data_IF_613597915338
#
_entry.id   IF_613597915338
#
_cell.length_a   1.000
_cell.length_b   1.000
_cell.length_c   1.000
_cell.angle_alpha   90.00
_cell.angle_beta   90.00
_cell.angle_gamma   90.00
#
_symmetry.space_group_name_H-M   'P 1'
#
loop_
_entity.id
_entity.type
_entity.pdbx_description
1 polymer ?
#
# COMPACT_ATOMS: atom_id res chain seq x y z
N UNK A 1 -13.78 -16.28 -31.44
CA UNK A 1 -12.45 -15.67 -30.89
C UNK A 1 -11.02 -15.86 -31.60
N UNK A 2 -10.01 -14.96 -30.92
CA UNK A 2 -8.69 -14.87 -31.41
C UNK A 2 -7.62 -15.72 -31.41
N UNK A 3 -8.11 -16.84 -31.02
CA UNK A 3 -6.94 -18.20 -30.50
C UNK A 3 -5.74 -18.39 -29.56
N UNK A 4 -5.60 -16.87 -29.06
CA UNK A 4 -5.10 -16.87 -28.04
C UNK A 4 -5.12 -17.70 -26.96
N UNK A 5 -4.32 -17.81 -26.14
CA UNK A 5 -3.84 -18.36 -24.91
C UNK A 5 -3.76 -17.87 -23.55
N UNK A 6 -5.25 -17.50 -22.65
CA UNK A 6 -4.93 -16.43 -21.57
C UNK A 6 -4.39 -16.94 -20.51
N UNK A 7 -4.10 -16.00 -19.31
CA UNK A 7 -3.62 -16.57 -18.17
C UNK A 7 -3.72 -14.87 -17.48
N UNK A 8 -4.05 -15.32 -16.16
CA UNK A 8 -4.02 -14.23 -14.92
C UNK A 8 -2.47 -14.30 -14.20
N UNK A 9 -2.49 -12.57 -14.50
CA UNK A 9 -0.56 -12.65 -13.56
C UNK A 9 -0.68 -11.23 -12.53
N UNK A 10 -0.20 -11.75 -11.91
CA UNK A 10 -0.09 -10.17 -10.62
C UNK A 10 1.61 -10.14 -10.29
N UNK A 11 1.68 -8.80 -9.87
CA UNK A 11 3.17 -8.86 -9.50
C UNK A 11 3.07 -7.91 -7.75
N UNK A 12 3.92 -8.75 -6.96
CA UNK A 12 4.02 -8.38 -5.43
C UNK A 12 5.29 -8.01 -5.43
N UNK A 13 5.47 -6.54 -5.13
CA UNK A 13 6.81 -5.97 -4.46
C UNK A 13 7.33 -5.32 -5.57
N UNK A 14 8.29 -4.71 -4.75
CA UNK A 14 9.18 -3.34 -5.73
C UNK A 14 10.05 -3.75 -6.86
N UNK A 15 10.15 -2.67 -7.44
CA UNK A 15 11.47 -2.91 -9.01
C UNK A 15 12.39 -3.75 -8.05
N UNK A 16 12.74 -4.70 -9.43
CA UNK A 16 13.94 -4.77 -9.10
C UNK A 16 15.46 -4.05 -8.60
N UNK A 17 16.25 -4.21 -7.40
CA UNK A 17 16.96 -3.64 -6.52
C UNK A 17 17.73 -4.29 -6.15
N UNK A 18 19.42 -4.20 -5.93
CA UNK A 18 20.40 -4.63 -5.26
C UNK A 18 19.83 -5.95 -4.57
N UNK A 19 19.74 -6.93 -5.96
CA UNK A 19 19.13 -8.17 -5.62
C UNK A 19 18.24 -8.80 -4.98
N UNK A 20 17.04 -7.76 -4.87
CA UNK A 20 15.98 -8.12 -5.05
C UNK A 20 14.97 -7.98 -6.26
N UNK A 21 13.99 -8.97 -6.27
CA UNK A 21 13.52 -9.17 -7.32
C UNK A 21 11.76 -9.16 -6.72
N UNK A 22 11.12 -8.76 -7.58
CA UNK A 22 9.43 -8.72 -7.22
C UNK A 22 8.98 -10.49 -7.58
N UNK A 23 7.73 -10.75 -6.92
CA UNK A 23 7.08 -12.36 -7.28
C UNK A 23 6.29 -11.84 -7.90
N UNK A 24 6.07 -12.77 -9.11
CA UNK A 24 5.17 -13.18 -10.29
C UNK A 24 4.19 -14.09 -9.59
N UNK A 25 3.08 -13.49 -9.89
CA UNK A 25 2.01 -14.90 -9.69
C UNK A 25 0.90 -15.03 -10.86
N UNK A 26 0.52 -16.28 -11.31
CA UNK A 26 -0.15 -16.62 -12.46
C UNK A 26 -1.20 -17.69 -12.30
N UNK A 27 -2.42 -17.07 -12.78
CA UNK A 27 -3.33 -18.65 -12.81
C UNK A 27 -3.96 -18.82 -13.83
N UNK A 28 -4.80 -19.82 -14.34
CA UNK A 28 -5.12 -19.91 -14.98
C UNK A 28 -4.97 -21.22 -15.72
N UNK A 29 -5.30 -21.96 -16.92
CA UNK A 29 -5.70 -23.04 -17.43
C UNK A 29 -4.12 -23.50 -18.29
N UNK A 30 -3.33 -22.65 -18.59
CA UNK A 30 -2.32 -22.40 -19.45
C UNK A 30 -0.66 -21.53 -19.16
N UNK A 31 -0.81 -21.95 -17.68
CA UNK A 31 0.69 -21.14 -16.63
C UNK A 31 2.40 -21.48 -17.26
N UNK A 32 1.52 -23.23 -17.75
CA UNK A 32 3.26 -23.80 -17.82
C UNK A 32 4.39 -22.42 -18.85
N UNK A 33 4.13 -22.40 -19.53
CA UNK A 33 4.56 -21.02 -20.76
C UNK A 33 5.38 -19.75 -19.70
N UNK A 34 4.49 -19.50 -18.94
CA UNK A 34 4.82 -18.60 -17.73
C UNK A 34 6.04 -18.78 -16.50
N UNK A 35 5.63 -19.86 -16.28
CA UNK A 35 6.28 -20.74 -15.17
C UNK A 35 7.62 -20.99 -15.65
N UNK A 36 8.48 -21.11 -17.03
CA UNK A 36 9.31 -21.15 -17.80
C UNK A 36 10.03 -20.02 -17.89
N UNK A 37 9.04 -18.44 -17.01
CA UNK A 37 10.27 -17.67 -17.08
C UNK A 37 10.68 -17.23 -15.96
N UNK A 38 10.76 -18.42 -14.82
CA UNK A 38 11.87 -19.07 -13.69
C UNK A 38 12.77 -19.28 -14.08
N UNK A 39 13.19 -19.94 -15.09
CA UNK A 39 14.61 -20.19 -15.74
C UNK A 39 15.61 -19.43 -16.29
N UNK A 40 14.59 -18.22 -16.13
CA UNK A 40 15.47 -16.42 -16.55
C UNK A 40 15.63 -15.50 -15.59
N UNK A 41 15.48 -15.74 -14.11
CA UNK A 41 15.49 -15.17 -13.18
C UNK A 41 14.15 -14.81 -12.49
N UNK A 42 12.91 -14.80 -13.10
CA UNK A 42 11.81 -14.72 -12.50
C UNK A 42 11.25 -15.26 -11.36
N UNK A 43 10.80 -14.84 -10.49
CA UNK A 43 10.48 -14.91 -9.03
C UNK A 43 9.11 -15.86 -9.42
N UNK A 44 8.80 -16.50 -10.61
CA UNK A 44 7.21 -17.16 -10.81
C UNK A 44 6.60 -18.21 -9.84
N UNK A 45 5.89 -18.34 -9.74
CA UNK A 45 4.87 -18.50 -8.58
C UNK A 45 2.95 -19.12 -9.67
N UNK A 46 2.66 -20.14 -9.56
CA UNK A 46 1.51 -20.35 -10.13
C UNK A 46 0.31 -20.91 -8.95
N UNK A 47 -0.64 -20.14 -8.95
CA UNK A 47 -2.21 -20.09 -8.18
C UNK A 47 -3.13 -21.05 -8.40
N UNK A 48 -3.42 -21.63 -8.59
CA UNK A 48 -4.81 -22.39 -9.22
C UNK A 48 -4.85 -22.49 -10.56
N UNK A 49 -6.10 -22.73 -11.28
CA UNK A 49 -6.84 -22.85 -12.56
C UNK A 49 -7.45 -21.68 -12.98
N UNK A 50 -8.04 -21.25 -12.05
CA UNK A 50 -9.28 -20.06 -11.96
C UNK A 50 -8.45 -18.81 -12.49
N UNK A 51 -8.84 -17.98 -13.45
CA UNK A 51 -8.22 -16.44 -13.90
C UNK A 51 -8.93 -15.81 -12.43
N UNK A 52 -8.25 -14.57 -12.16
CA UNK A 52 -8.34 -13.76 -10.70
C UNK A 52 -7.56 -14.28 -9.93
N UNK A 53 -7.44 -15.60 -9.27
CA UNK A 53 -6.87 -15.55 -8.45
C UNK A 53 -5.28 -15.65 -8.02
N UNK A 54 -4.53 -15.20 -8.92
CA UNK A 54 -3.19 -14.70 -9.41
C UNK A 54 -2.93 -12.86 -8.66
N UNK A 55 -4.59 -12.14 -9.57
CA UNK A 55 -4.96 -10.89 -9.00
C UNK A 55 -5.37 -10.88 -7.76
N UNK A 56 -6.25 -12.00 -7.62
CA UNK A 56 -6.60 -11.46 -6.08
C UNK A 56 -5.23 -11.69 -4.92
N UNK A 57 -4.07 -12.73 -4.88
CA UNK A 57 -3.08 -12.36 -4.06
C UNK A 57 -2.73 -10.92 -4.13
N UNK A 58 -2.68 -10.11 -5.24
CA UNK A 58 -1.99 -8.85 -5.22
C UNK A 58 -2.91 -7.87 -4.44
N UNK A 59 -4.37 -8.13 -4.37
CA UNK A 59 -5.27 -7.32 -4.22
C UNK A 59 -5.18 -7.75 -2.84
N UNK A 60 -5.08 -8.35 -2.15
CA UNK A 60 -5.35 -8.82 -0.66
C UNK A 60 -3.76 -8.34 -0.08
N UNK A 61 -2.38 -8.27 -0.90
CA UNK A 61 -1.72 -7.71 -0.33
C UNK A 61 -1.82 -6.40 -0.31
N UNK A 62 -1.77 -6.10 -1.26
CA UNK A 62 -2.43 -4.61 -1.21
C UNK A 62 -3.24 -3.44 -0.25
N UNK A 63 -4.09 -4.41 0.00
CA UNK A 63 -5.25 -3.82 0.86
C UNK A 63 -4.47 -3.95 2.07
N UNK A 64 -3.94 -4.93 2.57
CA UNK A 64 -3.03 -5.13 3.73
C UNK A 64 -1.90 -3.75 3.99
N UNK A 65 -1.33 -3.88 2.95
CA UNK A 65 0.33 -3.15 2.79
C UNK A 65 -0.45 -1.36 3.09
N UNK A 66 -0.96 -0.65 2.27
CA UNK A 66 -1.80 0.05 1.69
C UNK A 66 -2.71 0.72 2.60
N UNK A 67 -3.91 -0.30 3.16
CA UNK A 67 -4.70 0.20 4.73
C UNK A 67 -3.85 0.12 5.64
N UNK A 68 -3.22 -0.46 6.07
CA UNK A 68 -2.29 -0.05 7.31
C UNK A 68 -1.76 0.87 7.22
N UNK A 69 -1.10 1.56 6.02
CA UNK A 69 -0.45 2.93 6.23
C UNK A 69 -1.22 3.78 6.31
N UNK A 70 -2.74 3.64 5.97
CA UNK A 70 -3.42 4.81 6.12
C UNK A 70 -4.13 4.98 7.70
N UNK A 71 -4.55 3.77 7.91
CA UNK A 71 -4.51 3.51 9.28
C UNK A 71 -3.69 4.21 10.50
N UNK A 72 -2.25 3.30 10.17
CA UNK A 72 -1.07 4.57 10.86
C UNK A 72 -1.06 5.89 11.07
N UNK A 73 -1.61 6.73 9.30
CA UNK A 73 -1.44 7.89 9.44
C UNK A 73 -2.66 8.44 10.13
N UNK A 74 -3.75 7.77 10.04
CA UNK A 74 -5.23 8.19 11.44
C UNK A 74 -4.77 8.56 12.42
N UNK A 75 -4.30 7.24 13.22
CA UNK A 75 -3.83 7.13 14.40
C UNK A 75 -3.03 8.19 15.42
N UNK A 76 -1.63 8.00 14.24
CA UNK A 76 -0.72 8.92 14.83
C UNK A 76 -1.10 10.48 14.37
N UNK A 77 -1.65 11.00 13.37
CA UNK A 77 -1.94 12.52 13.44
C UNK A 77 -2.92 12.27 14.53
N UNK A 78 -4.13 11.85 14.86
CA UNK A 78 -4.61 11.52 16.10
C UNK A 78 -3.90 11.94 17.72
N UNK A 79 -2.90 10.96 18.05
CA UNK A 79 -2.05 10.98 18.76
C UNK A 79 -1.14 12.92 18.58
N UNK A 80 -0.81 12.99 17.46
CA UNK A 80 0.22 14.60 17.35
C UNK A 80 -1.15 15.79 18.00
N UNK A 81 -2.16 15.57 16.96
CA UNK A 81 -3.63 16.41 17.60
C UNK A 81 -3.71 16.53 18.93
N UNK A 82 -4.09 15.46 19.89
CA UNK A 82 -3.90 15.23 20.84
C UNK A 82 -2.51 15.54 22.01
N UNK A 83 -1.56 15.93 21.53
CA UNK A 83 -1.00 15.91 22.21
C UNK A 83 0.32 15.10 23.06
N UNK A 84 -0.22 13.57 22.52
CA UNK A 84 0.05 12.12 22.85
C UNK A 84 1.28 11.21 21.89
N UNK A 85 1.67 12.10 21.05
CA UNK A 85 2.72 11.71 19.83
C UNK A 85 3.81 10.93 21.04
N UNK A 86 4.51 11.23 21.79
CA UNK A 86 5.71 10.88 22.25
C UNK A 86 5.13 9.54 23.39
N UNK A 87 4.02 9.75 24.37
CA UNK A 87 3.22 8.69 24.65
C UNK A 87 3.22 7.14 23.78
N UNK A 88 2.09 7.78 22.62
CA UNK A 88 2.12 6.67 22.21
C UNK A 88 3.24 6.12 21.50
N UNK A 89 4.12 6.73 20.98
CA UNK A 89 5.78 6.33 20.63
C UNK A 89 6.49 5.08 21.59
N UNK A 90 6.29 5.84 22.46
CA UNK A 90 6.68 4.87 24.23
C UNK A 90 6.24 3.12 23.85
N UNK A 91 4.80 3.39 24.14
CA UNK A 91 3.85 2.11 23.99
C UNK A 91 4.07 1.26 23.13
N UNK A 92 3.93 2.22 21.33
CA UNK A 92 4.17 1.01 20.60
C UNK A 92 5.97 0.35 20.38
N UNK A 93 7.23 1.22 21.06
CA UNK A 93 8.26 0.89 21.31
C UNK A 93 8.41 -0.30 22.33
N UNK A 94 8.04 -0.09 22.89
CA UNK A 94 7.59 -1.40 24.33
C UNK A 94 6.90 -2.66 23.87
N UNK A 95 5.10 -2.48 23.24
CA UNK A 95 4.71 -3.32 22.95
C UNK A 95 4.63 -3.94 21.97
N UNK A 96 5.04 -2.81 20.52
CA UNK A 96 4.87 -3.32 19.01
C UNK A 96 6.08 -2.97 18.28
N UNK A 97 7.57 -3.15 18.65
CA UNK A 97 8.58 -2.00 17.96
C UNK A 97 8.52 -3.09 17.07
N UNK A 98 8.60 -4.01 16.23
CA UNK A 98 8.36 -4.12 14.86
C UNK A 98 7.39 -3.69 13.68
N UNK A 99 6.15 -3.31 14.27
CA UNK A 99 5.11 -2.04 14.11
C UNK A 99 5.69 -0.74 13.86
N UNK A 100 5.94 -0.30 15.29
CA UNK A 100 6.98 0.72 14.83
C UNK A 100 8.13 0.99 14.10
N UNK A 101 8.97 -0.06 13.75
CA UNK A 101 9.71 0.24 12.88
C UNK A 101 9.00 0.24 11.73
N UNK A 102 8.24 -0.74 10.98
CA UNK A 102 7.65 -0.61 9.88
C UNK A 102 6.85 0.72 10.06
N UNK A 103 6.43 1.54 10.42
CA UNK A 103 5.95 2.98 10.53
C UNK A 103 7.30 4.05 10.35
N UNK A 104 8.26 3.67 10.96
CA UNK A 104 9.30 4.85 10.65
C UNK A 104 9.48 4.43 9.32
N UNK A 105 10.27 3.31 8.80
CA UNK A 105 10.42 3.01 7.52
C UNK A 105 9.56 3.73 6.44
N UNK A 106 8.23 3.09 6.30
CA UNK A 106 7.40 3.04 5.55
C UNK A 106 6.48 4.42 5.26
N UNK A 107 5.87 5.36 6.67
CA UNK A 107 5.25 6.72 6.76
C UNK A 107 5.87 7.32 5.50
N UNK A 108 7.23 8.03 6.14
CA UNK A 108 7.51 9.23 5.41
C UNK A 108 7.12 9.41 3.75
N UNK A 109 7.92 8.20 3.05
CA UNK A 109 7.45 8.52 1.66
C UNK A 109 6.17 7.78 0.98
N UNK A 110 5.15 7.87 2.00
CA UNK A 110 4.03 7.97 1.47
C UNK A 110 3.33 8.52 0.70
N UNK A 111 3.11 9.99 1.38
CA UNK A 111 2.88 11.57 0.58
C UNK A 111 2.97 11.43 -0.45
N UNK A 112 4.32 11.17 -1.23
CA UNK A 112 5.21 11.15 -2.84
C UNK A 112 3.99 9.67 -3.47
N UNK A 113 3.27 9.12 -3.41
CA UNK A 113 2.47 8.31 -3.74
C UNK A 113 1.40 7.95 -3.44
N UNK A 114 0.40 8.89 -2.67
CA UNK A 114 -1.22 9.00 -2.37
C UNK A 114 -1.63 9.13 -3.13
N UNK A 115 -1.63 9.77 -4.07
CA UNK A 115 -2.85 10.39 -5.48
C UNK A 115 -2.70 8.79 -6.14
N UNK A 116 -1.77 8.37 -6.42
CA UNK A 116 -1.56 7.24 -7.10
C UNK A 116 -2.50 6.00 -6.53
N UNK A 117 -2.60 5.77 -5.49
CA UNK A 117 -2.59 5.02 -3.99
C UNK A 117 -4.73 5.19 -4.23
N UNK A 118 -5.27 6.51 -4.45
CA UNK A 118 -6.86 6.53 -4.60
C UNK A 118 -7.20 5.49 -4.95
N UNK A 119 -7.23 5.54 -6.43
CA UNK A 119 -7.85 4.83 -7.73
C UNK A 119 -7.33 3.35 -7.14
N UNK A 120 -6.32 2.71 -6.70
CA UNK A 120 -5.97 1.68 -6.05
C UNK A 120 -7.03 0.89 -4.74
N UNK A 121 -7.21 2.15 -4.60
CA UNK A 121 -8.15 1.66 -3.07
C UNK A 121 -9.57 1.84 -3.55
N UNK A 122 -10.13 2.64 -4.38
CA UNK A 122 -11.37 2.40 -4.88
C UNK A 122 -11.28 0.79 -5.97
N UNK A 123 -10.35 0.35 -6.36
CA UNK A 123 -10.50 -0.86 -6.82
C UNK A 123 -10.57 -1.67 -5.87
N UNK A 124 -9.75 -1.77 -4.81
CA UNK A 124 -9.71 -3.26 -3.37
C UNK A 124 -11.64 -2.72 -3.06
N UNK A 125 -11.63 -1.75 -2.94
CA UNK A 125 -13.08 -1.55 -2.03
C UNK A 125 -14.34 -2.18 -3.21
N UNK A 126 -14.27 -1.66 -4.85
CA UNK A 126 -15.19 -2.00 -5.41
C UNK A 126 -15.46 -4.02 -5.50
N UNK A 127 -13.91 -4.00 -5.60
CA UNK A 127 -13.07 -5.59 -5.08
C UNK A 127 -14.18 -6.61 -4.26
N UNK A 128 -13.91 -5.58 -3.09
CA UNK A 128 -14.53 -6.44 -1.77
C UNK A 128 -15.90 -6.22 -1.56
N UNK A 129 -16.37 -5.27 -2.10
CA UNK A 129 -18.30 -4.98 -2.21
C UNK A 129 -18.34 -6.24 -3.27
N UNK A 130 -18.16 -6.21 -4.29
CA UNK A 130 -18.25 -7.72 -5.41
C UNK A 130 -17.87 -9.04 -4.15
N UNK A 131 -17.63 -9.13 -3.78
CA UNK A 131 -17.40 -10.33 -2.58
C UNK A 131 -18.59 -10.78 -1.43
N UNK A 132 -19.08 -9.53 -1.34
CA UNK A 132 -20.02 -9.14 -0.40
C UNK A 132 -19.76 -8.66 1.27
N UNK A 133 -18.17 -8.30 0.86
CA UNK A 133 -17.60 -7.58 2.03
C UNK A 133 -17.89 -5.70 2.23
N UNK A 134 -17.60 -5.10 3.60
CA UNK A 134 -17.98 -4.15 3.76
C UNK A 134 -17.30 -2.91 2.73
N UNK A 135 -17.73 -1.86 1.54
CA UNK A 135 -17.08 -1.10 1.15
C UNK A 135 -16.28 -0.16 1.77
N UNK A 136 -16.80 0.47 3.21
CA UNK A 136 -16.75 1.50 3.81
C UNK A 136 -15.51 1.69 4.19
N UNK A 137 -14.51 0.40 4.97
CA UNK A 137 -13.21 0.45 5.14
C UNK A 137 -12.46 1.35 4.40
N UNK A 138 -12.16 0.28 2.73
CA UNK A 138 -11.56 0.60 1.56
C UNK A 138 -11.69 2.14 1.26
N UNK A 139 -12.95 2.94 1.30
CA UNK A 139 -13.75 3.64 1.32
C UNK A 139 -12.67 4.62 1.57
N UNK A 140 -12.82 4.44 3.24
CA UNK A 140 -12.26 5.81 3.84
C UNK A 140 -10.88 5.70 3.86
N UNK A 141 -9.88 4.55 3.32
CA UNK A 141 -8.67 4.05 3.10
C UNK A 141 -8.03 5.69 1.91
N UNK A 142 -9.00 5.02 0.96
CA UNK A 142 -8.96 6.22 -0.24
C UNK A 142 -9.65 7.61 -0.10
N UNK A 143 -10.01 8.10 0.95
CA UNK A 143 -10.13 9.39 1.75
C UNK A 143 -9.01 9.58 2.14
N UNK A 144 -8.70 8.82 3.23
CA UNK A 144 -7.20 9.36 3.93
C UNK A 144 -6.10 9.33 2.93
N UNK A 145 -5.86 8.51 1.75
CA UNK A 145 -4.85 8.98 0.38
C UNK A 145 -5.43 10.72 -0.22
N UNK A 146 -6.60 10.90 -0.32
CA UNK A 146 -6.59 11.70 -1.33
C UNK A 146 -6.42 13.13 0.00
N UNK A 147 -6.31 13.07 1.40
CA UNK A 147 -6.19 14.24 2.42
C UNK A 147 -4.10 14.22 2.41
N UNK A 148 -4.21 13.02 2.26
CA UNK A 148 -2.57 12.82 2.05
C UNK A 148 -1.95 13.34 0.54
N UNK A 149 -2.93 13.38 0.04
CA UNK A 149 -2.26 13.98 -1.59
C UNK A 149 -2.73 15.26 -1.93
N UNK A 150 -3.37 15.88 -0.99
CA UNK A 150 -3.71 17.42 -1.06
C UNK A 150 -2.70 18.15 -0.12
N UNK A 151 -1.74 17.68 0.48
CA UNK A 151 -0.57 18.72 1.24
C UNK A 151 0.51 18.31 0.39
N UNK A 152 1.15 19.37 0.10
CA UNK A 152 2.55 20.07 -0.01
C UNK A 152 3.86 18.98 -0.37
N UNK A 153 3.26 17.66 0.50
CA UNK A 153 4.58 16.64 0.19
C UNK A 153 3.42 15.54 -0.76
N UNK A 154 2.45 15.88 -0.92
CA UNK A 154 1.77 14.84 -1.64
C UNK A 154 2.20 15.65 -3.20
N UNK A 155 2.70 16.88 -3.73
CA UNK A 155 3.39 16.83 -4.97
C UNK A 155 4.55 17.20 -5.27
N UNK A 156 5.60 15.92 -4.00
CA UNK A 156 6.64 15.07 -4.06
C UNK A 156 6.33 14.00 -4.77
N UNK A 157 7.63 13.50 -5.67
CA UNK A 157 8.20 12.59 -6.26
C UNK A 157 8.89 11.34 -5.74
N UNK A 158 8.93 10.31 -5.47
CA UNK A 158 9.77 8.96 -5.35
C UNK A 158 10.81 9.45 -5.22
N UNK A 159 11.23 10.26 -6.18
CA UNK A 159 12.64 11.09 -6.41
C UNK A 159 12.94 12.33 -5.94
N UNK A 160 11.93 12.87 -5.91
CA UNK A 160 12.01 14.18 -5.77
C UNK A 160 11.67 14.45 -3.94
N UNK A 161 11.35 13.51 -3.17
CA UNK A 161 10.78 13.65 -1.96
C UNK A 161 12.13 14.14 -0.75
N UNK A 162 11.93 14.45 0.43
CA UNK A 162 12.77 15.07 1.52
C UNK A 162 13.21 13.72 2.02
N UNK A 163 14.73 12.97 1.92
CA UNK A 163 15.23 11.44 2.45
C UNK A 163 15.44 11.72 3.78
N UNK A 164 15.35 12.70 4.06
CA UNK A 164 15.40 12.91 5.93
C UNK A 164 14.32 13.21 6.57
N UNK A 165 13.12 13.21 5.81
CA UNK A 165 12.16 13.79 6.92
C UNK A 165 11.76 12.68 7.35
N UNK A 166 11.42 12.62 9.01
CA UNK A 166 11.62 11.21 10.30
C UNK A 166 9.50 11.25 10.46
N UNK A 167 9.24 10.30 10.49
CA UNK A 167 8.08 9.78 10.88
C UNK A 167 7.32 11.08 11.35
N UNK A 168 8.05 11.46 12.69
CA UNK A 168 7.47 12.27 13.58
C UNK A 168 7.21 13.70 12.81
N UNK A 169 8.03 14.26 12.07
CA UNK A 169 8.10 15.31 11.05
C UNK A 169 7.05 15.71 10.40
N UNK A 170 6.83 14.15 9.61
CA UNK A 170 5.74 13.47 8.60
C UNK A 170 4.24 13.82 9.12
N UNK A 171 4.47 13.36 10.61
CA UNK A 171 2.67 13.67 11.02
C UNK A 171 2.85 14.57 11.92
N UNK A 172 3.68 15.37 12.13
CA UNK A 172 3.49 16.93 12.72
C UNK A 172 3.05 17.85 11.47
N UNK A 173 3.45 17.59 9.99
CA UNK A 173 3.26 18.27 9.30
C UNK A 173 1.67 18.01 8.70
N UNK A 174 1.53 16.56 8.93
CA UNK A 174 -0.13 16.30 8.41
C UNK A 174 -0.79 16.92 9.14
N UNK A 175 -0.72 16.86 10.90
CA UNK A 175 -1.65 17.30 11.69
C UNK A 175 -1.98 18.74 11.70
N UNK A 176 -0.73 19.51 11.09
CA UNK A 176 -0.75 20.64 10.71
C UNK A 176 -1.45 21.23 9.85
N UNK A 177 -1.69 20.47 8.56
CA UNK A 177 -2.55 20.73 7.31
C UNK A 177 -3.74 20.05 8.04
N UNK A 178 -4.48 19.26 8.31
CA UNK A 178 -5.83 19.11 8.83
C UNK A 178 -6.09 19.76 9.82
N UNK A 179 -5.51 20.19 10.88
CA UNK A 179 -6.33 21.25 11.92
C UNK A 179 -6.51 23.10 10.92
N UNK A 180 -5.79 22.87 9.96
CA UNK A 180 -5.52 24.48 8.51
C UNK A 180 -6.99 24.19 7.71
N UNK A 181 -7.34 23.08 7.93
CA UNK A 181 -8.51 22.83 6.66
C UNK A 181 -9.64 21.76 7.26
N UNK A 182 -10.15 21.91 8.46
CA UNK A 182 -11.18 21.59 9.32
C UNK A 182 -12.56 21.05 7.70
N UNK A 183 -12.92 19.98 7.95
CA UNK A 183 -14.14 19.48 6.84
C UNK A 183 -15.45 20.47 7.30
#
# INVERSE_FOLDING_TARGET
>A
EAGGRYIDASIVGGPPLNGSSPRFYASGDNTAEFEGLANFGLGVRTVGTEVGQASGIKMCYAAMTKGSSALYYELLMAAEMMGLSDFVKAEFQSSQPAVLQRMERGLPGVPAKARRWVSEMEEIKDTFEHLGLTPHLFQGVADMYRMIGSTSMGDETPQTRDGGRSLEETIRLMAEWVQAHPK
#
